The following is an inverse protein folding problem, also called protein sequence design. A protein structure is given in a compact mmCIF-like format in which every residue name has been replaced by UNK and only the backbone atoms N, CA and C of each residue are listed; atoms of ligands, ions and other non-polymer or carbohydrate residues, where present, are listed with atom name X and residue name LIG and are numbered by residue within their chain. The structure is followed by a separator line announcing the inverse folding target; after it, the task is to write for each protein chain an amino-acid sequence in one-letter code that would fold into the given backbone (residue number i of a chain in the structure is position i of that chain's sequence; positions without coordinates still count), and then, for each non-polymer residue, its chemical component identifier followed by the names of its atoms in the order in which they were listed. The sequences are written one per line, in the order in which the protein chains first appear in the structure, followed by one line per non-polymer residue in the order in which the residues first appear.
data_IF_211690683549
#
_entry.id   IF_211690683549
#
_cell.length_a   1.000
_cell.length_b   1.000
_cell.length_c   1.000
_cell.angle_alpha   90.00
_cell.angle_beta   90.00
_cell.angle_gamma   90.00
#
_symmetry.space_group_name_H-M   'P 1'
#
loop_
_entity.id
_entity.type
_entity.pdbx_description
1 polymer ?
#
# COMPACT_ATOMS: atom_id res chain seq x y z
N UNK A 1 -1.47 32.80 -2.08
CA UNK A 1 -1.15 32.43 -0.44
C UNK A 1 -2.50 31.18 -0.57
N UNK A 2 -1.53 29.93 -1.00
CA UNK A 2 -2.47 29.23 -0.22
C UNK A 2 -2.64 28.79 0.78
N UNK A 3 -3.86 28.67 1.61
CA UNK A 3 -4.18 28.17 3.20
C UNK A 3 -4.21 26.70 2.69
N UNK A 4 -2.91 26.00 3.38
CA UNK A 4 -2.73 24.04 3.78
C UNK A 4 -3.72 24.32 4.88
N UNK A 5 -4.96 23.71 4.43
CA UNK A 5 -5.88 23.31 5.44
C UNK A 5 -5.40 21.81 6.03
N UNK A 6 -4.40 21.77 6.69
CA UNK A 6 -4.25 20.44 7.20
C UNK A 6 -5.68 20.08 8.37
N UNK A 7 -6.31 19.28 7.65
CA UNK A 7 -7.07 18.03 8.40
C UNK A 7 -7.13 16.97 8.84
N UNK A 8 -6.59 17.19 9.95
CA UNK A 8 -5.87 16.18 10.85
C UNK A 8 -7.10 15.57 10.99
N UNK A 9 -7.14 14.22 10.77
CA UNK A 9 -8.22 13.08 10.81
C UNK A 9 -7.44 12.93 11.84
N UNK A 10 -7.67 12.65 13.44
CA UNK A 10 -7.48 11.94 14.64
C UNK A 10 -8.17 10.86 14.89
N UNK A 11 -8.25 9.82 13.71
CA UNK A 11 -9.12 8.64 13.91
C UNK A 11 -8.65 7.99 15.14
N UNK A 12 -8.87 8.09 16.60
CA UNK A 12 -8.93 7.36 17.56
C UNK A 12 -9.19 5.81 17.44
N UNK A 13 -7.85 4.97 16.42
CA UNK A 13 -8.25 3.63 16.61
C UNK A 13 -8.00 3.26 18.10
N UNK A 14 -9.07 2.66 18.86
CA UNK A 14 -8.92 1.85 20.25
C UNK A 14 -8.02 1.00 19.89
N UNK A 15 -6.81 1.02 19.80
CA UNK A 15 -6.04 -0.19 20.13
C UNK A 15 -6.50 -1.38 21.19
N UNK A 16 -7.54 -2.16 20.78
CA UNK A 16 -7.30 -3.07 21.66
C UNK A 16 -6.15 -3.93 22.48
N UNK A 17 -5.47 -3.14 23.74
CA UNK A 17 -4.36 -4.05 23.59
C UNK A 17 -4.53 -5.36 24.23
N UNK A 18 -4.15 -6.29 22.86
CA UNK A 18 -4.18 -7.60 23.08
C UNK A 18 -3.05 -8.09 23.91
N UNK A 19 -2.56 -8.63 24.74
CA UNK A 19 -1.58 -9.16 25.13
C UNK A 19 -0.75 -9.45 24.07
N UNK A 20 0.61 -8.82 24.14
CA UNK A 20 1.63 -9.10 23.03
C UNK A 20 2.38 -10.52 23.26
N UNK A 21 1.83 -11.61 22.93
CA UNK A 21 2.50 -12.65 23.22
C UNK A 21 3.71 -12.60 21.75
N UNK A 22 4.50 -12.93 22.88
CA UNK A 22 6.02 -13.45 22.38
C UNK A 22 5.35 -14.51 21.38
N UNK A 23 5.81 -13.42 19.67
CA UNK A 23 5.38 -14.67 18.89
C UNK A 23 6.41 -15.65 18.60
N UNK A 24 6.11 -16.93 18.75
CA UNK A 24 7.33 -18.04 18.87
C UNK A 24 7.13 -18.05 16.85
N UNK A 25 8.22 -18.33 16.55
CA UNK A 25 8.67 -18.59 15.22
C UNK A 25 7.83 -19.29 14.24
N UNK A 26 7.44 -19.92 14.90
CA UNK A 26 6.14 -20.98 14.63
C UNK A 26 4.94 -20.40 14.32
N UNK A 27 4.60 -19.01 14.41
CA UNK A 27 3.44 -18.45 14.41
C UNK A 27 3.89 -17.01 13.78
N UNK A 28 4.91 -16.74 13.09
CA UNK A 28 5.42 -15.94 12.33
C UNK A 28 4.68 -15.60 11.46
N UNK A 29 4.09 -14.39 10.87
CA UNK A 29 3.24 -14.26 9.39
C UNK A 29 1.87 -14.80 9.85
N UNK A 30 1.25 -14.90 10.56
CA UNK A 30 -0.26 -15.42 11.09
C UNK A 30 -0.65 -14.53 11.49
N UNK A 31 -2.37 -14.02 11.24
CA UNK A 31 -2.92 -13.20 12.22
C UNK A 31 -3.04 -11.39 11.37
N UNK A 32 -3.65 -10.83 12.34
CA UNK A 32 -3.94 -9.24 11.48
C UNK A 32 -2.67 -8.54 11.48
N UNK A 33 -2.74 -7.58 10.78
CA UNK A 33 -1.56 -6.85 10.64
C UNK A 33 -2.10 -5.30 10.64
N UNK A 34 -1.69 -4.13 10.58
CA UNK A 34 -1.55 -2.98 9.97
C UNK A 34 -0.04 -2.79 9.54
N UNK A 35 0.14 -2.15 8.74
CA UNK A 35 1.03 -1.26 8.03
C UNK A 35 1.08 0.15 7.69
N UNK A 36 1.68 1.00 8.00
CA UNK A 36 2.59 2.17 7.05
C UNK A 36 3.31 1.99 6.41
N UNK A 37 2.62 2.69 4.90
CA UNK A 37 3.31 2.42 3.46
C UNK A 37 4.14 3.40 3.42
N UNK A 38 5.22 3.99 2.28
CA UNK A 38 5.82 4.46 1.60
C UNK A 38 6.77 3.94 0.41
N UNK A 39 7.20 5.11 -0.46
CA UNK A 39 7.30 4.35 -1.83
C UNK A 39 8.17 5.45 -2.98
N UNK A 40 8.47 5.09 -3.68
CA UNK A 40 8.79 5.53 -5.46
C UNK A 40 7.57 5.22 -5.83
N UNK A 41 6.81 5.56 -6.62
CA UNK A 41 5.95 5.83 -8.02
C UNK A 41 6.27 6.39 -9.22
N UNK A 42 5.88 5.84 -10.11
CA UNK A 42 6.68 6.05 -11.63
C UNK A 42 5.13 5.64 -12.28
N UNK A 43 4.74 6.35 -13.18
CA UNK A 43 3.73 6.86 -13.82
C UNK A 43 4.16 6.40 -15.46
N UNK A 44 3.66 5.77 -16.42
CA UNK A 44 4.37 5.53 -17.92
C UNK A 44 3.54 6.59 -18.73
N UNK A 45 4.28 7.87 -19.10
CA UNK A 45 4.38 8.85 -19.83
C UNK A 45 3.61 9.94 -19.13
N UNK A 46 3.81 9.58 -17.47
CA UNK A 46 3.74 10.94 -16.50
C UNK A 46 4.88 11.20 -15.92
N UNK A 47 4.43 12.20 -14.51
CA UNK A 47 5.98 12.44 -13.63
C UNK A 47 6.05 11.45 -12.75
N UNK A 48 7.26 11.23 -12.03
CA UNK A 48 7.44 10.85 -10.77
C UNK A 48 7.30 11.14 -9.43
N UNK A 49 6.83 10.19 -8.62
CA UNK A 49 6.39 11.14 -6.98
C UNK A 49 6.39 10.12 -5.99
N UNK A 50 6.39 10.63 -4.82
CA UNK A 50 6.84 9.83 -3.69
C UNK A 50 4.93 9.48 -3.22
N UNK A 51 4.75 8.23 -2.87
CA UNK A 51 3.97 7.69 -2.25
C UNK A 51 4.05 7.31 -0.84
N UNK A 52 3.05 7.76 -0.35
CA UNK A 52 2.77 7.47 1.15
C UNK A 52 0.82 7.19 1.66
N UNK A 53 1.25 6.00 2.35
CA UNK A 53 -0.52 5.51 3.18
C UNK A 53 -0.45 4.23 4.11
N UNK A 54 -1.44 3.87 4.13
CA UNK A 54 -1.38 2.78 5.21
C UNK A 54 -2.30 1.27 4.32
N UNK A 55 -2.06 0.69 5.18
CA UNK A 55 -2.66 -1.22 4.69
C UNK A 55 -3.10 -1.57 6.29
N UNK A 56 -4.05 -2.66 5.95
CA UNK A 56 -4.55 -3.65 7.07
C UNK A 56 -4.55 -4.80 6.17
N UNK A 57 -4.43 -6.26 6.78
CA UNK A 57 -4.59 -7.31 6.37
C UNK A 57 -4.80 -8.80 7.03
N UNK A 58 -5.00 -9.84 7.18
CA UNK A 58 -4.95 -10.69 8.06
C UNK A 58 -4.56 -12.03 7.08
N UNK A 59 -3.79 -13.12 7.59
CA UNK A 59 -2.86 -13.85 7.03
C UNK A 59 -2.96 -15.00 7.99
N UNK A 60 -3.26 -16.50 6.90
CA UNK A 60 -3.36 -17.74 7.22
C UNK A 60 -2.10 -18.11 6.80
N UNK A 61 -1.62 -18.65 7.93
CA UNK A 61 -0.14 -19.69 7.63
C UNK A 61 -0.57 -21.31 7.78
N UNK A 62 0.34 -21.90 7.13
CA UNK A 62 0.01 -23.24 7.04
C UNK A 62 1.41 -23.74 6.66
N UNK A 63 2.12 -24.05 7.83
CA UNK A 63 3.15 -24.79 7.45
C UNK A 63 4.61 -23.34 7.02
N UNK A 64 4.94 -23.58 6.23
CA UNK A 64 5.70 -22.62 5.01
C UNK A 64 4.85 -21.84 4.42
N UNK A 65 3.17 -21.66 3.87
CA UNK A 65 2.58 -21.16 3.05
C UNK A 65 2.31 -19.96 4.47
N UNK A 66 2.10 -19.01 3.41
CA UNK A 66 1.07 -17.85 3.88
C UNK A 66 0.19 -17.31 2.75
N UNK A 67 -1.29 -17.65 3.12
CA UNK A 67 -2.77 -17.00 2.76
C UNK A 67 -2.81 -15.66 2.94
N UNK A 68 -3.27 -14.46 2.65
CA UNK A 68 -3.53 -13.56 3.24
C UNK A 68 -4.72 -12.88 2.25
N UNK A 69 -5.29 -11.50 2.43
CA UNK A 69 -6.22 -11.31 2.32
C UNK A 69 -5.48 -9.55 3.18
N UNK A 70 -5.63 -8.38 1.86
CA UNK A 70 -5.11 -6.98 2.50
C UNK A 70 -6.17 -6.08 1.28
N UNK A 71 -6.07 -4.79 2.29
CA UNK A 71 -6.02 -3.45 1.50
C UNK A 71 -5.59 -2.00 2.55
N UNK A 72 -5.29 -1.34 1.06
CA UNK A 72 -4.46 -0.14 1.20
C UNK A 72 -5.53 0.87 0.67
N UNK A 73 -4.90 2.23 1.43
CA UNK A 73 -5.32 3.17 1.09
C UNK A 73 -4.15 4.21 0.87
N UNK A 74 -3.43 4.68 -0.35
CA UNK A 74 -2.28 5.35 -1.05
C UNK A 74 -2.57 6.68 -1.34
N UNK A 75 -1.56 7.53 -0.96
CA UNK A 75 -1.84 9.25 -1.53
C UNK A 75 -0.37 9.05 -2.75
N UNK A 76 -0.17 9.91 -3.32
CA UNK A 76 1.15 10.07 -4.52
C UNK A 76 0.64 11.56 -4.76
N UNK A 77 2.09 12.03 -4.61
CA UNK A 77 2.69 13.39 -4.87
C UNK A 77 3.07 13.39 -6.55
N UNK A 78 2.86 12.35 -7.69
CA UNK A 78 3.18 12.59 -8.45
C UNK A 78 1.71 13.32 -9.25
N UNK A 79 2.49 14.43 -10.03
CA UNK A 79 1.33 14.92 -10.92
C UNK A 79 2.55 15.96 -11.85
N UNK A 80 1.39 16.34 -12.85
CA UNK A 80 2.29 17.27 -13.80
C UNK A 80 1.32 18.69 -14.30
N UNK A 81 1.95 19.79 -14.81
CA UNK A 81 1.12 20.57 -14.98
C UNK A 81 1.57 21.12 -16.34
N UNK A 82 0.87 21.52 -17.17
CA UNK A 82 1.48 22.03 -18.66
C UNK A 82 0.54 23.51 -19.08
N UNK A 83 1.01 24.76 -18.32
CA UNK A 83 0.52 25.80 -18.52
C UNK A 83 -0.68 25.75 -17.05
N UNK A 84 -1.80 26.05 -17.81
CA UNK A 84 -2.93 25.87 -16.48
C UNK A 84 -4.27 24.67 -16.36
N UNK A 85 -3.00 23.53 -16.76
CA UNK A 85 -4.13 22.42 -17.14
C UNK A 85 -3.32 21.37 -15.86
N UNK A 86 -3.49 21.05 -14.86
CA UNK A 86 -3.23 20.33 -13.71
C UNK A 86 -3.32 18.94 -13.51
N UNK A 87 -2.66 17.90 -13.80
CA UNK A 87 -3.03 16.42 -13.26
C UNK A 87 -2.16 16.02 -12.35
N UNK A 88 -3.37 15.84 -11.14
CA UNK A 88 -2.35 15.24 -10.09
C UNK A 88 -3.09 14.05 -9.88
N UNK A 89 -1.90 12.72 -9.00
CA UNK A 89 -2.12 10.99 -8.70
C UNK A 89 -3.06 11.66 -7.43
N UNK A 90 -4.32 11.34 -7.13
CA UNK A 90 -4.71 11.29 -5.84
C UNK A 90 -5.16 9.92 -4.88
N UNK A 91 -6.22 9.78 -4.72
CA UNK A 91 -6.07 8.82 -3.48
C UNK A 91 -6.35 7.08 -4.32
N UNK A 92 -5.46 6.46 -4.13
CA UNK A 92 -5.86 5.04 -4.81
C UNK A 92 -6.20 4.00 -3.60
N UNK A 93 -6.93 3.06 -3.81
CA UNK A 93 -7.96 2.17 -3.19
C UNK A 93 -6.80 0.84 -3.40
N UNK A 94 -6.56 -0.19 -3.33
CA UNK A 94 -6.52 -1.27 -3.08
C UNK A 94 -6.96 -2.35 -2.08
N UNK A 95 -7.51 -3.48 -2.66
CA UNK A 95 -7.98 -4.77 -2.11
C UNK A 95 -7.58 -6.04 -3.01
N UNK A 96 -7.13 -7.00 -2.24
CA UNK A 96 -6.35 -8.11 -2.88
C UNK A 96 -6.10 -9.23 -1.88
N UNK A 97 -5.65 -10.01 -2.54
CA UNK A 97 -5.02 -11.35 -1.79
C UNK A 97 -3.46 -11.51 -2.24
N UNK A 98 -2.71 -12.64 -1.22
CA UNK A 98 -1.68 -12.40 -1.22
C UNK A 98 -0.90 -13.85 -0.69
N UNK A 99 -0.10 -14.70 -1.61
CA UNK A 99 0.40 -16.22 -1.44
C UNK A 99 1.53 -15.61 -1.08
N UNK A 100 2.26 -16.68 -0.20
CA UNK A 100 4.06 -16.69 0.07
C UNK A 100 4.75 -17.82 0.45
N UNK A 101 5.87 -17.92 0.33
CA UNK A 101 6.41 -18.81 0.99
C UNK A 101 7.41 -18.33 2.91
N UNK A 102 7.37 -18.97 3.35
CA UNK A 102 8.28 -18.68 4.41
C UNK A 102 9.77 -19.25 4.21
N UNK A 103 10.64 -18.78 3.45
CA UNK A 103 11.78 -19.24 3.21
C UNK A 103 13.30 -19.39 4.04
N UNK A 104 12.85 -18.65 5.09
CA UNK A 104 13.65 -18.26 6.94
C UNK A 104 13.11 -18.18 7.60
N UNK A 105 13.38 -18.64 8.85
CA UNK A 105 12.10 -18.21 9.66
C UNK A 105 11.55 -16.98 10.31
N UNK A 106 11.92 -16.28 9.65
CA UNK A 106 11.69 -14.64 9.60
C UNK A 106 11.17 -13.84 8.26
N UNK A 107 11.41 -14.90 7.54
CA UNK A 107 11.72 -14.05 5.88
C UNK A 107 10.56 -15.31 5.18
N UNK A 108 9.43 -14.01 4.73
CA UNK A 108 8.75 -14.11 3.63
C UNK A 108 8.76 -13.52 2.66
N UNK A 109 8.77 -14.74 1.52
CA UNK A 109 8.84 -14.02 0.06
C UNK A 109 7.00 -14.23 -0.53
N UNK A 110 6.76 -13.57 -0.97
CA UNK A 110 5.02 -13.27 -1.37
C UNK A 110 5.11 -12.78 -2.98
N UNK A 111 3.38 -13.07 -3.73
CA UNK A 111 3.38 -12.74 -4.47
C UNK A 111 1.60 -11.97 -3.85
N UNK A 112 1.22 -11.22 -4.86
CA UNK A 112 -0.22 -10.11 -4.44
C UNK A 112 -0.62 -9.88 -5.91
N UNK A 113 -2.10 -10.07 -5.48
CA UNK A 113 -3.01 -9.57 -6.93
C UNK A 113 -4.47 -8.96 -6.16
N UNK A 114 -4.63 -7.77 -6.85
CA UNK A 114 -6.15 -7.50 -6.84
C UNK A 114 -6.34 -6.26 -7.05
N UNK A 115 -7.88 -5.66 -6.82
CA UNK A 115 -8.30 -4.61 -7.82
C UNK A 115 -7.82 -3.10 -7.23
N UNK A 116 -7.37 -2.39 -7.86
CA UNK A 116 -7.17 -0.87 -7.66
C UNK A 116 -7.91 0.12 -8.36
N UNK A 117 -8.67 0.67 -7.38
CA UNK A 117 -9.26 2.03 -7.88
C UNK A 117 -8.42 3.28 -7.86
N UNK A 118 -7.84 3.84 -8.48
CA UNK A 118 -7.32 5.37 -8.58
C UNK A 118 -8.00 6.43 -8.90
N UNK A 119 -7.85 7.49 -7.72
CA UNK A 119 -8.69 9.13 -8.18
C UNK A 119 -7.72 9.86 -8.95
N UNK A 120 -7.90 10.37 -10.02
CA UNK A 120 -7.37 11.47 -10.97
C UNK A 120 -7.50 12.92 -10.93
N UNK A 121 -7.17 13.70 -10.56
CA UNK A 121 -7.79 14.76 -10.34
C UNK A 121 -7.06 15.93 -11.55
N UNK A 122 -8.28 16.65 -11.90
CA UNK A 122 -8.05 17.36 -13.29
C UNK A 122 -8.36 18.67 -13.33
N UNK A 123 -7.35 19.64 -13.01
CA UNK A 123 -7.65 21.02 -12.57
C UNK A 123 -7.36 22.28 -13.51
N UNK A 124 -8.46 22.54 -14.42
CA UNK A 124 -8.56 23.09 -16.00
C UNK A 124 -8.72 24.82 -15.26
N UNK A 125 -8.11 25.67 -14.69
CA UNK A 125 -8.05 26.88 -14.53
C UNK A 125 -9.31 27.12 -13.12
N UNK A 126 -10.44 27.88 -12.79
CA UNK A 126 -11.04 27.30 -11.92
C UNK A 126 -11.87 26.22 -11.89
N UNK A 127 -12.18 24.75 -12.58
CA UNK A 127 -12.89 24.29 -12.93
C UNK A 127 -12.10 22.99 -12.02
N UNK A 128 -12.55 22.12 -11.66
CA UNK A 128 -11.64 21.22 -11.02
C UNK A 128 -12.72 20.10 -11.10
N UNK A 129 -12.42 18.43 -12.07
CA UNK A 129 -12.90 17.36 -12.48
C UNK A 129 -12.09 16.16 -11.61
N UNK A 130 -13.23 15.34 -11.33
CA UNK A 130 -12.50 13.80 -10.81
C UNK A 130 -12.98 12.55 -12.00
N UNK A 131 -11.71 11.99 -11.97
CA UNK A 131 -11.80 10.89 -12.84
C UNK A 131 -11.50 9.73 -11.91
N UNK A 132 -12.14 8.30 -12.10
CA UNK A 132 -11.56 7.10 -11.31
C UNK A 132 -11.38 6.19 -12.07
N UNK A 133 -10.10 5.47 -12.39
CA UNK A 133 -9.37 5.11 -13.10
C UNK A 133 -9.82 3.42 -11.80
N UNK A 134 -9.95 2.75 -12.84
CA UNK A 134 -10.03 1.01 -12.34
C UNK A 134 -9.14 0.11 -13.10
N UNK A 135 -8.15 -0.80 -12.15
CA UNK A 135 -7.53 -1.43 -12.37
C UNK A 135 -7.13 -2.81 -12.04
N UNK A 136 -6.26 -3.37 -12.45
CA UNK A 136 -6.09 -4.92 -12.06
C UNK A 136 -4.11 -4.73 -11.49
N UNK A 137 -3.74 -4.23 -10.16
CA UNK A 137 -2.49 -4.45 -9.24
C UNK A 137 -2.06 -5.78 -8.96
N UNK A 138 -0.92 -6.08 -9.34
CA UNK A 138 0.48 -7.32 -9.25
C UNK A 138 1.36 -6.82 -8.63
N UNK A 139 1.71 -7.73 -7.65
CA UNK A 139 2.94 -7.41 -6.71
C UNK A 139 3.81 -8.29 -5.88
N UNK A 140 4.97 -8.20 -5.98
CA UNK A 140 6.46 -9.30 -5.60
C UNK A 140 6.51 -8.19 -4.16
N UNK A 141 7.13 -9.18 -3.45
CA UNK A 141 7.76 -8.78 -1.86
C UNK A 141 8.45 -9.62 -1.51
N UNK A 142 9.65 -8.85 -0.46
CA UNK A 142 9.59 -9.85 0.71
C UNK A 142 9.38 -9.19 2.01
N UNK A 143 9.07 -9.69 3.12
CA UNK A 143 8.69 -9.33 4.38
C UNK A 143 9.67 -9.67 5.35
N UNK A 144 10.56 -9.25 6.22
CA UNK A 144 11.54 -9.40 7.38
C UNK A 144 10.69 -8.95 8.50
N UNK A 145 10.47 -10.59 9.48
CA UNK A 145 9.21 -9.64 10.87
C UNK A 145 11.14 -9.76 11.66
N UNK A 146 11.29 -8.81 12.65
CA UNK A 146 11.91 -8.78 13.77
C UNK A 146 11.94 -9.92 14.79
N UNK A 147 13.02 -9.99 15.68
CA UNK A 147 13.15 -10.77 16.46
C UNK A 147 12.21 -10.61 17.92
N UNK A 148 11.30 -11.31 18.37
CA UNK A 148 10.87 -10.83 19.65
C UNK A 148 10.01 -10.01 19.45
N UNK A 149 9.38 -9.18 18.10
CA UNK A 149 8.64 -8.19 17.91
C UNK A 149 7.37 -8.52 16.93
N UNK A 150 6.38 -7.66 17.06
CA UNK A 150 5.23 -7.55 16.21
C UNK A 150 5.65 -7.12 15.01
N UNK A 151 6.66 -6.13 15.08
CA UNK A 151 6.82 -5.57 14.07
C UNK A 151 7.98 -6.15 13.23
N UNK A 152 7.24 -5.92 11.41
CA UNK A 152 8.16 -6.31 10.09
C UNK A 152 8.32 -5.18 9.34
N UNK A 153 9.43 -5.45 8.55
CA UNK A 153 9.53 -4.43 7.27
C UNK A 153 9.35 -5.40 5.78
N UNK A 154 8.53 -4.40 5.30
CA UNK A 154 8.43 -5.15 3.52
C UNK A 154 8.95 -4.15 2.51
N UNK A 155 9.47 -4.71 2.01
CA UNK A 155 10.29 -4.19 0.11
C UNK A 155 9.28 -5.11 -0.44
N UNK A 156 8.09 -3.69 -1.47
CA UNK A 156 7.72 -4.70 -2.50
C UNK A 156 8.05 -3.97 -3.59
N UNK A 157 7.60 -4.70 -4.59
CA UNK A 157 7.07 -4.03 -5.96
C UNK A 157 6.28 -4.24 -6.87
N UNK A 158 5.76 -3.02 -7.36
CA UNK A 158 3.77 -3.10 -8.01
C UNK A 158 4.01 -2.66 -9.22
N UNK A 159 3.35 -3.67 -9.97
CA UNK A 159 2.50 -2.94 -11.35
C UNK A 159 1.40 -2.93 -11.59
N UNK A 160 0.70 -1.85 -11.82
CA UNK A 160 -0.85 -1.81 -12.01
C UNK A 160 -1.26 -1.54 -12.87
N UNK A 161 -1.94 -1.77 -13.79
CA UNK A 161 -3.01 -1.74 -14.95
C UNK A 161 -3.78 -1.11 -14.79
N UNK A 162 -4.17 -0.23 -15.25
CA UNK A 162 -5.22 0.79 -15.60
C UNK A 162 -6.12 0.64 -16.74
N UNK A 163 -7.64 1.05 -16.52
CA UNK A 163 -8.37 1.46 -17.85
C UNK A 163 -7.81 2.44 -18.73
N UNK A 164 -7.93 2.30 -19.96
CA UNK A 164 -6.89 3.55 -21.08
C UNK A 164 -5.62 3.41 -21.12
N UNK A 165 -4.92 2.24 -21.03
CA UNK A 165 -3.75 1.79 -20.83
C UNK A 165 -2.68 2.64 -20.23
N UNK A 166 -2.85 3.18 -18.65
CA UNK A 166 -2.38 3.55 -18.25
C UNK A 166 -1.48 2.70 -17.34
N UNK A 167 -0.25 2.59 -17.42
CA UNK A 167 0.39 1.45 -16.21
C UNK A 167 1.23 2.52 -15.40
N UNK A 168 1.62 1.77 -14.25
CA UNK A 168 1.96 2.36 -12.94
C UNK A 168 3.05 1.25 -11.90
N UNK A 169 3.93 1.82 -12.28
CA UNK A 169 5.19 1.10 -11.24
C UNK A 169 5.58 1.41 -9.80
N UNK A 170 5.78 0.83 -9.00
CA UNK A 170 5.75 1.47 -8.12
C UNK A 170 6.98 0.85 -6.95
N UNK A 171 7.79 1.11 -6.20
CA UNK A 171 8.25 0.38 -5.36
C UNK A 171 8.29 0.94 -4.04
N UNK A 172 7.42 0.03 -3.01
CA UNK A 172 7.29 0.21 -1.96
C UNK A 172 8.25 -0.41 -0.71
N UNK A 173 8.52 0.56 0.61
CA UNK A 173 8.88 0.05 1.81
C UNK A 173 7.69 0.42 2.84
N UNK A 174 7.70 -0.31 3.43
CA UNK A 174 6.28 -0.61 4.36
C UNK A 174 6.84 -1.10 5.86
N UNK A 175 6.21 -0.73 6.86
CA UNK A 175 6.28 -1.06 8.37
C UNK A 175 5.24 -1.48 8.83
N UNK A 176 5.21 -2.72 9.09
CA UNK A 176 3.85 -3.69 9.80
C UNK A 176 4.00 -3.90 11.02
N UNK A 177 3.22 -3.76 11.40
CA UNK A 177 2.88 -4.22 13.36
C UNK A 177 1.78 -5.60 13.41
N UNK A 178 1.98 -6.80 13.78
CA UNK A 178 1.36 -7.51 13.65
C UNK A 178 0.61 -8.45 15.16
N UNK A 179 -0.68 -8.61 14.98
CA UNK A 179 -1.36 -8.66 16.05
C UNK A 179 -2.11 -9.93 16.12
#
# INVERSE_FOLDING_TARGET
MRKIILSALAGTAALAATPAFAQDDAQAFNGGHVEAITGYDHISDGDDGILYGIGAGYDFRINNVVLGIEGEVLESTAGDCLGNLCVDAGRDFYIGGRIGAVVAPRVLVYGKVGYSNARVEVTQGNVEDHANLDGIRAGAGVEWQFRNSPLSVRAEYRYTNYELGVERHQGTLGLAFRF
#
